data_IF_903891466631
#
_entry.id   IF_903891466631
#
_cell.length_a   1.000
_cell.length_b   1.000
_cell.length_c   1.000
_cell.angle_alpha   90.00
_cell.angle_beta   90.00
_cell.angle_gamma   90.00
#
_symmetry.space_group_name_H-M   'P 1'
#
loop_
_entity.id
_entity.type
_entity.pdbx_description
1 polymer ?
#
# COMPACT_ATOMS: atom_id res chain seq x y z
N UNK A 1 -70.54 -11.07 7.94
CA UNK A 1 -68.83 -10.00 6.87
C UNK A 1 -68.69 -8.81 6.96
N UNK A 2 -67.77 -9.27 7.96
CA UNK A 2 -66.90 -8.13 7.68
C UNK A 2 -65.34 -8.40 8.31
N UNK A 3 -64.38 -9.35 8.40
CA UNK A 3 -63.46 -9.33 8.71
C UNK A 3 -61.88 -10.07 7.93
N UNK A 4 -62.22 -9.57 6.63
CA UNK A 4 -61.06 -10.01 5.93
C UNK A 4 -60.25 -8.78 5.15
N UNK A 5 -60.28 -7.92 5.76
CA UNK A 5 -60.02 -6.42 5.00
C UNK A 5 -59.11 -5.58 5.51
N UNK A 6 -58.43 -6.32 6.44
CA UNK A 6 -56.87 -5.63 7.04
C UNK A 6 -55.78 -6.46 7.24
N UNK A 7 -55.76 -7.47 6.63
CA UNK A 7 -54.71 -8.91 6.26
C UNK A 7 -53.78 -8.41 5.10
N UNK A 8 -54.46 -7.87 3.87
CA UNK A 8 -54.16 -7.69 2.95
C UNK A 8 -52.95 -6.33 2.47
N UNK A 9 -53.63 -5.59 3.22
CA UNK A 9 -53.04 -4.13 3.29
C UNK A 9 -51.65 -3.88 3.85
N UNK A 10 -51.58 -4.35 5.15
CA UNK A 10 -50.54 -4.78 6.11
C UNK A 10 -49.32 -5.25 5.12
N UNK A 11 -49.47 -6.58 4.34
CA UNK A 11 -48.55 -6.96 3.47
C UNK A 11 -47.85 -6.70 2.13
N UNK A 12 -49.18 -5.19 1.42
CA UNK A 12 -48.57 -4.61 0.61
C UNK A 12 -47.64 -3.62 0.81
N UNK A 13 -48.00 -3.30 2.05
CA UNK A 13 -46.91 -2.46 3.02
C UNK A 13 -45.50 -2.43 3.23
N UNK A 14 -45.40 -3.38 3.69
CA UNK A 14 -44.34 -4.26 3.84
C UNK A 14 -43.48 -4.78 2.53
N UNK A 15 -44.53 -5.54 1.88
CA UNK A 15 -43.38 -5.90 0.10
C UNK A 15 -43.04 -4.15 -0.42
N UNK A 16 -43.58 -2.92 -0.38
CA UNK A 16 -43.64 -2.08 -0.46
C UNK A 16 -42.11 -1.40 0.00
N UNK A 17 -42.22 -1.67 1.03
CA UNK A 17 -41.22 -1.17 1.64
C UNK A 17 -39.57 -1.93 1.63
N UNK A 18 -40.19 -3.00 1.92
CA UNK A 18 -38.49 -3.83 1.13
C UNK A 18 -38.34 -4.09 -0.37
N UNK A 19 -40.18 -3.55 -1.38
CA UNK A 19 -39.10 -3.25 -3.03
C UNK A 19 -38.78 -2.20 -2.69
N UNK A 20 -38.94 -1.12 -2.04
CA UNK A 20 -38.32 0.24 -2.11
C UNK A 20 -36.92 0.10 -1.35
N UNK A 21 -36.78 -0.32 -0.60
CA UNK A 21 -35.35 -1.11 0.16
C UNK A 21 -34.45 -1.56 -1.09
N UNK A 22 -35.04 -2.55 -1.84
CA UNK A 22 -34.30 -3.17 -2.66
C UNK A 22 -34.10 -2.41 -3.90
N UNK A 23 -35.40 -1.34 -4.16
CA UNK A 23 -34.76 -0.46 -5.70
C UNK A 23 -33.63 1.19 -4.37
N UNK A 24 -33.81 1.15 -3.47
CA UNK A 24 -32.51 2.16 -2.78
C UNK A 24 -31.51 1.45 -2.66
N UNK A 25 -30.48 -0.03 -2.15
CA UNK A 25 -29.73 -0.44 -2.75
C UNK A 25 -29.29 -0.82 -4.26
N UNK A 26 -30.51 -0.33 -5.27
CA UNK A 26 -30.27 -0.44 -6.19
C UNK A 26 -30.04 0.51 -7.22
N UNK A 27 -30.39 1.43 -6.85
CA UNK A 27 -30.32 3.18 -7.19
C UNK A 27 -28.49 2.80 -7.53
N UNK A 28 -27.70 2.34 -8.72
CA UNK A 28 -26.62 2.62 -9.33
C UNK A 28 -26.43 4.16 -8.54
N UNK A 29 -25.38 4.23 -7.62
CA UNK A 29 -24.69 5.15 -7.58
C UNK A 29 -23.86 5.92 -8.33
N UNK A 30 -24.29 7.12 -8.75
CA UNK A 30 -23.46 7.62 -10.13
C UNK A 30 -21.90 7.20 -9.73
N UNK A 31 -21.62 6.78 -10.50
CA UNK A 31 -20.26 6.22 -10.90
C UNK A 31 -20.24 4.64 -10.67
N UNK A 32 -21.11 4.16 -10.56
CA UNK A 32 -21.52 2.39 -10.48
C UNK A 32 -21.08 1.42 -12.08
N UNK A 33 -20.41 2.18 -13.44
CA UNK A 33 -19.92 2.12 -14.26
C UNK A 33 -18.56 2.91 -14.53
N UNK A 34 -17.68 2.19 -14.15
CA UNK A 34 -16.23 2.54 -14.59
C UNK A 34 -16.48 3.11 -15.79
N UNK A 35 -16.32 4.25 -16.59
CA UNK A 35 -16.60 4.66 -17.98
C UNK A 35 -16.32 3.41 -18.99
N UNK A 36 -16.53 3.07 -19.92
CA UNK A 36 -15.76 2.48 -20.97
C UNK A 36 -14.43 3.31 -21.52
N UNK A 37 -13.50 3.12 -21.21
CA UNK A 37 -12.63 3.69 -21.56
C UNK A 37 -11.95 2.67 -23.03
N UNK A 38 -11.40 3.68 -24.29
CA UNK A 38 -10.91 2.67 -25.43
C UNK A 38 -9.81 1.91 -25.18
N UNK A 39 -9.71 0.99 -25.21
CA UNK A 39 -8.29 0.10 -25.72
C UNK A 39 -7.30 1.01 -26.39
N UNK A 40 -6.64 2.03 -26.22
CA UNK A 40 -6.15 2.24 -27.58
C UNK A 40 -5.03 1.39 -27.86
N UNK A 41 -5.57 0.02 -28.65
CA UNK A 41 -3.98 -0.85 -29.22
C UNK A 41 -3.75 0.13 -30.75
N UNK A 42 -2.90 1.18 -30.24
CA UNK A 42 -2.01 1.44 -31.46
C UNK A 42 -0.62 0.51 -32.07
N UNK A 43 -1.03 -0.64 -32.73
CA UNK A 43 -0.07 -1.00 -33.11
C UNK A 43 1.07 -0.47 -33.43
N UNK A 44 2.28 -0.45 -32.78
CA UNK A 44 3.74 0.41 -32.97
C UNK A 44 4.32 -0.13 -34.23
N UNK A 45 4.81 0.18 -34.93
CA UNK A 45 6.34 -0.58 -35.76
C UNK A 45 7.10 -0.80 -35.07
N UNK A 46 7.84 -2.00 -35.61
CA UNK A 46 9.02 -2.78 -34.53
C UNK A 46 10.23 -1.63 -34.47
N UNK A 47 10.37 -0.93 -35.74
CA UNK A 47 11.02 0.52 -35.90
C UNK A 47 10.49 1.64 -34.80
N UNK A 48 9.54 1.83 -34.78
CA UNK A 48 8.92 3.11 -33.87
C UNK A 48 8.89 2.65 -32.24
N UNK A 49 8.92 1.27 -31.84
CA UNK A 49 8.95 0.64 -30.57
C UNK A 49 10.61 0.32 -30.34
N UNK A 50 11.43 -0.01 -31.03
CA UNK A 50 13.24 0.33 -30.77
C UNK A 50 13.37 1.34 -30.35
N UNK A 51 13.06 2.95 -31.28
CA UNK A 51 13.11 3.93 -31.40
C UNK A 51 12.62 4.31 -30.18
N UNK A 52 11.77 3.88 -29.39
CA UNK A 52 10.59 4.42 -28.33
C UNK A 52 11.29 4.40 -27.17
N UNK A 53 12.34 3.06 -27.46
CA UNK A 53 13.06 2.36 -25.99
C UNK A 53 14.17 2.53 -26.02
N UNK A 54 15.12 3.56 -26.99
CA UNK A 54 16.24 4.21 -26.87
C UNK A 54 16.48 5.15 -25.88
N UNK A 55 17.34 4.85 -24.81
CA UNK A 55 17.66 5.39 -23.52
C UNK A 55 16.72 5.32 -22.47
N UNK A 56 15.63 4.36 -22.58
CA UNK A 56 14.75 4.43 -21.57
C UNK A 56 15.23 2.95 -20.67
N UNK A 57 15.02 2.95 -19.28
CA UNK A 57 15.75 1.79 -18.47
C UNK A 57 14.66 0.96 -18.84
N UNK A 58 15.23 -0.49 -19.28
CA UNK A 58 14.10 -1.83 -19.31
C UNK A 58 14.20 -2.67 -17.64
N UNK A 59 15.26 -2.58 -16.97
CA UNK A 59 15.47 -3.19 -15.78
C UNK A 59 16.19 -2.48 -15.02
N UNK A 60 16.11 -2.92 -13.93
CA UNK A 60 16.66 -2.01 -11.98
C UNK A 60 17.48 -1.49 -12.40
N UNK A 61 18.59 -2.50 -12.87
CA UNK A 61 20.26 -1.91 -12.56
C UNK A 61 20.22 -0.33 -13.75
N UNK A 62 19.46 -0.63 -14.97
CA UNK A 62 19.41 0.85 -16.17
C UNK A 62 18.97 1.65 -15.16
N UNK A 63 17.73 1.75 -14.37
CA UNK A 63 17.01 2.58 -14.10
C UNK A 63 17.83 3.05 -12.68
N UNK A 64 18.65 2.40 -11.96
CA UNK A 64 18.70 3.13 -11.09
C UNK A 64 20.26 4.06 -11.23
N UNK A 65 21.09 3.20 -12.58
CA UNK A 65 22.18 4.36 -13.02
C UNK A 65 21.61 5.74 -13.49
N UNK A 66 20.41 5.35 -14.52
CA UNK A 66 19.75 6.78 -14.76
C UNK A 66 19.73 7.69 -13.96
N UNK A 67 19.24 7.15 -12.71
CA UNK A 67 18.46 7.87 -11.55
C UNK A 67 19.96 8.79 -10.98
N UNK A 68 20.95 7.74 -10.74
CA UNK A 68 22.18 7.99 -10.19
C UNK A 68 23.52 9.24 -10.87
N UNK A 69 22.50 9.43 -12.30
CA UNK A 69 23.22 10.48 -13.33
C UNK A 69 22.33 11.60 -13.26
N UNK A 70 21.22 11.74 -13.48
CA UNK A 70 20.28 12.80 -12.81
C UNK A 70 20.19 13.71 -11.45
N UNK A 71 20.71 12.34 -10.44
CA UNK A 71 21.09 13.20 -9.44
C UNK A 71 22.39 14.16 -9.24
N UNK A 72 23.22 13.57 -9.95
CA UNK A 72 24.54 14.22 -10.05
C UNK A 72 24.03 15.79 -11.05
N UNK A 73 23.44 15.42 -12.25
CA UNK A 73 23.08 17.14 -12.78
C UNK A 73 22.18 17.70 -12.01
N UNK A 74 20.98 16.94 -11.33
CA UNK A 74 20.13 17.93 -10.34
C UNK A 74 21.11 18.44 -9.53
N UNK A 75 21.91 18.19 -8.71
CA UNK A 75 22.45 19.01 -7.54
C UNK A 75 23.69 19.26 -7.97
N UNK A 76 24.35 19.68 -9.30
CA UNK A 76 25.01 20.64 -9.81
C UNK A 76 24.13 22.01 -10.21
N UNK A 77 23.15 21.41 -11.14
CA UNK A 77 21.88 22.76 -11.13
C UNK A 77 21.64 23.48 -9.63
N UNK A 78 21.57 22.52 -9.28
CA UNK A 78 21.09 23.00 -7.47
C UNK A 78 22.42 24.36 -7.29
N UNK A 79 23.25 23.63 -7.15
CA UNK A 79 24.54 24.78 -7.40
C UNK A 79 24.39 25.50 -7.77
N UNK A 80 24.33 25.70 -9.08
CA UNK A 80 24.33 26.64 -10.05
C UNK A 80 23.17 27.84 -9.78
N UNK A 81 22.22 27.41 -9.32
CA UNK A 81 21.19 28.44 -9.16
C UNK A 81 20.27 28.53 -7.38
N UNK A 82 20.91 28.66 -6.89
CA UNK A 82 21.08 28.51 -4.82
C UNK A 82 19.68 29.32 -4.31
N UNK A 83 19.30 30.55 -5.59
CA UNK A 83 17.95 31.39 -4.88
C UNK A 83 16.85 30.59 -5.88
N UNK A 84 16.63 29.82 -6.52
CA UNK A 84 15.68 29.29 -7.53
C UNK A 84 15.01 27.95 -7.23
N UNK A 85 14.21 27.97 -6.36
CA UNK A 85 13.15 27.28 -5.12
C UNK A 85 13.17 25.72 -5.77
N UNK A 86 12.67 25.91 -7.85
CA UNK A 86 12.77 24.72 -8.60
C UNK A 86 14.44 23.98 -8.51
N UNK A 87 15.06 24.97 -8.69
CA UNK A 87 16.85 24.18 -9.30
C UNK A 87 16.99 23.37 -7.65
N UNK A 88 16.39 24.09 -6.32
CA UNK A 88 17.04 23.45 -5.09
C UNK A 88 16.48 22.47 -4.83
N UNK A 89 14.78 22.48 -5.18
CA UNK A 89 13.97 20.89 -4.79
C UNK A 89 14.43 20.05 -6.14
N UNK A 90 15.02 20.48 -7.42
CA UNK A 90 15.11 19.05 -8.02
C UNK A 90 16.15 18.39 -7.94
N UNK A 91 16.94 17.98 -6.64
CA UNK A 91 17.98 16.76 -6.11
C UNK A 91 16.45 15.98 -5.49
N UNK A 92 15.72 16.57 -4.77
CA UNK A 92 14.99 15.95 -3.84
C UNK A 92 13.77 15.34 -4.67
N UNK A 93 13.39 15.78 -5.98
CA UNK A 93 12.59 14.88 -6.85
C UNK A 93 13.41 13.18 -7.69
N UNK A 94 14.70 13.61 -7.58
CA UNK A 94 15.29 12.52 -7.80
C UNK A 94 15.51 11.37 -7.23
N UNK A 95 15.89 11.89 -5.90
CA UNK A 95 16.27 11.27 -4.74
C UNK A 95 15.07 10.64 -4.48
N UNK A 96 13.31 11.32 -4.43
CA UNK A 96 12.66 10.20 -3.93
C UNK A 96 11.94 9.50 -4.47
N UNK A 97 12.37 9.92 -6.44
CA UNK A 97 11.91 8.46 -7.00
C UNK A 97 12.87 7.33 -6.80
N UNK A 98 14.58 7.68 -6.69
CA UNK A 98 15.55 6.50 -6.32
C UNK A 98 14.84 5.83 -4.78
N UNK A 99 14.69 6.95 -4.04
CA UNK A 99 14.26 5.89 -2.73
C UNK A 99 13.06 4.89 -2.92
N UNK A 100 11.90 5.53 -4.01
CA UNK A 100 11.01 4.71 -4.16
C UNK A 100 11.52 3.47 -4.84
N UNK A 101 12.64 3.14 -5.69
CA UNK A 101 13.00 2.13 -6.52
C UNK A 101 13.68 1.43 -5.40
N UNK A 102 14.57 2.08 -4.70
CA UNK A 102 15.21 1.04 -3.76
C UNK A 102 15.06 0.77 -2.33
N UNK A 103 13.67 1.58 -1.99
CA UNK A 103 13.56 1.51 -0.61
C UNK A 103 14.55 1.77 0.62
N UNK A 104 15.55 3.27 -0.04
CA UNK A 104 16.52 3.98 0.81
C UNK A 104 16.21 4.56 1.62
N UNK A 105 16.28 4.82 2.64
CA UNK A 105 15.50 5.90 4.31
C UNK A 105 16.26 6.66 3.95
N UNK A 106 17.95 6.57 3.67
CA UNK A 106 18.91 7.41 3.67
C UNK A 106 18.34 8.66 2.45
N UNK A 107 17.91 8.09 1.15
CA UNK A 107 17.68 8.69 0.30
C UNK A 107 16.14 9.89 0.51
N UNK A 108 15.14 9.12 1.31
CA UNK A 108 13.77 9.32 1.48
C UNK A 108 14.28 10.61 2.75
N UNK A 109 15.40 10.74 3.49
CA UNK A 109 15.61 11.40 4.34
C UNK A 109 16.79 12.66 3.95
N UNK A 110 17.40 12.32 2.70
CA UNK A 110 17.94 13.62 2.06
C UNK A 110 17.14 14.41 1.10
N UNK A 111 15.82 13.86 0.37
CA UNK A 111 15.18 14.33 -0.42
C UNK A 111 14.52 14.78 0.40
N UNK A 112 13.64 14.95 1.80
CA UNK A 112 13.18 16.03 2.96
C UNK A 112 14.04 17.06 2.83
N UNK A 113 15.36 16.55 3.29
CA UNK A 113 16.36 18.18 3.09
C UNK A 113 16.26 18.81 1.63
N UNK A 114 16.09 18.44 1.13
CA UNK A 114 15.97 19.52 -0.33
C UNK A 114 14.61 20.05 -0.55
N UNK A 115 13.48 19.49 0.22
CA UNK A 115 12.31 19.78 0.18
C UNK A 115 12.54 21.15 1.15
N UNK A 116 12.74 21.01 2.12
CA UNK A 116 13.26 22.29 3.32
C UNK A 116 13.93 23.29 2.82
N UNK A 117 15.11 22.99 2.22
CA UNK A 117 15.78 24.05 2.10
C UNK A 117 14.60 25.12 0.54
N UNK A 118 14.48 24.46 -0.49
CA UNK A 118 13.45 25.09 -1.31
C UNK A 118 12.46 25.67 -0.91
N UNK A 119 12.00 25.64 0.24
CA UNK A 119 10.72 25.81 0.51
C UNK A 119 11.13 27.18 1.46
N UNK A 120 12.03 27.24 1.64
CA UNK A 120 12.72 28.34 2.44
C UNK A 120 13.12 29.26 1.00
N UNK A 121 13.48 29.11 0.45
CA UNK A 121 13.68 30.19 -0.82
C UNK A 121 12.18 31.01 -1.19
N UNK A 122 11.44 30.17 -1.44
CA UNK A 122 9.96 31.22 -1.36
C UNK A 122 8.87 30.34 -0.90
N UNK A 123 8.41 30.88 0.69
CA UNK A 123 7.41 29.85 1.51
C UNK A 123 6.05 30.22 0.95
N UNK A 124 5.53 31.13 -0.09
CA UNK A 124 4.41 31.31 -0.46
C UNK A 124 3.78 30.38 -1.60
N UNK A 125 4.90 29.92 -2.30
CA UNK A 125 4.80 29.11 -3.52
C UNK A 125 5.53 27.85 -3.40
N UNK A 126 6.96 27.26 -3.63
CA UNK A 126 8.06 26.75 -2.67
C UNK A 126 7.77 25.27 -3.22
N UNK A 127 8.49 24.26 -3.28
CA UNK A 127 8.04 23.29 -3.73
C UNK A 127 6.68 22.85 -2.70
N UNK A 128 5.47 23.04 -2.89
CA UNK A 128 4.30 22.26 -1.89
C UNK A 128 4.30 20.89 -2.45
N UNK A 129 3.71 20.20 -3.68
CA UNK A 129 2.91 19.44 -4.38
C UNK A 129 4.50 18.35 -3.84
N UNK A 130 5.45 18.83 -4.43
CA UNK A 130 6.55 17.51 -3.43
C UNK A 130 6.91 17.49 -2.36
N UNK A 131 6.56 18.50 -1.52
CA UNK A 131 6.87 18.08 -0.22
C UNK A 131 5.77 17.48 0.33
N UNK A 132 4.92 17.82 -0.23
CA UNK A 132 3.32 16.94 0.47
C UNK A 132 3.39 15.68 0.08
N UNK A 133 3.67 15.36 -1.49
CA UNK A 133 4.25 13.94 -2.14
C UNK A 133 5.48 13.51 -1.03
N UNK A 134 6.42 13.75 -0.82
CA UNK A 134 6.84 13.42 0.30
C UNK A 134 6.55 12.62 1.52
N UNK A 135 6.09 13.92 2.25
CA UNK A 135 5.69 13.78 3.60
C UNK A 135 4.60 12.68 3.61
N UNK A 136 4.01 13.00 2.72
CA UNK A 136 3.05 11.51 2.30
C UNK A 136 3.57 10.02 2.32
N UNK A 137 4.36 10.10 1.75
CA UNK A 137 5.87 8.53 0.84
C UNK A 137 6.51 8.50 2.47
N UNK A 138 6.86 9.07 3.34
CA UNK A 138 7.49 8.56 4.58
C UNK A 138 6.44 8.69 5.72
N UNK A 139 5.07 8.69 5.45
CA UNK A 139 3.54 8.56 6.29
C UNK A 139 3.72 10.00 7.65
N UNK A 140 4.12 11.06 7.40
CA UNK A 140 4.75 12.18 8.39
C UNK A 140 3.42 13.01 7.70
N UNK A 141 1.96 12.42 7.75
CA UNK A 141 0.62 12.37 7.49
C UNK A 141 0.31 14.08 7.94
N UNK A 142 0.68 14.43 9.60
CA UNK A 142 0.20 15.38 10.09
C UNK A 142 0.91 16.83 9.12
N UNK A 143 2.11 16.46 8.32
CA UNK A 143 2.69 17.72 7.74
C UNK A 143 2.17 17.70 6.50
N UNK A 144 1.09 16.90 5.94
CA UNK A 144 1.00 16.80 4.67
C UNK A 144 0.00 17.91 3.63
N UNK A 145 -1.12 18.07 4.96
CA UNK A 145 -2.36 18.94 4.81
C UNK A 145 -1.55 20.69 4.77
N UNK A 146 -0.85 21.37 5.59
CA UNK A 146 -0.66 22.20 5.35
C UNK A 146 -0.08 23.09 3.79
N UNK A 147 0.80 21.58 3.04
CA UNK A 147 1.24 22.14 1.48
C UNK A 147 -0.27 22.34 0.86
N UNK A 148 -1.12 21.27 1.21
CA UNK A 148 -2.39 21.23 0.11
C UNK A 148 -2.89 22.78 0.59
N UNK A 149 -3.15 22.79 1.31
CA UNK A 149 -3.97 24.39 1.79
C UNK A 149 -3.60 24.97 1.07
N UNK A 150 -1.69 25.39 0.70
CA UNK A 150 -1.04 25.97 0.22
C UNK A 150 -1.33 26.41 -1.32
N UNK A 151 -1.73 25.12 -2.25
CA UNK A 151 -1.92 24.91 -3.53
C UNK A 151 -3.05 25.50 -3.69
N UNK A 152 -4.19 25.39 -3.08
CA UNK A 152 -5.10 26.07 -2.89
C UNK A 152 -4.91 27.48 -3.03
N UNK A 153 -4.28 27.62 -2.42
CA UNK A 153 -4.37 29.61 -2.30
C UNK A 153 -3.51 30.16 -3.37
N UNK A 154 -2.89 29.56 -4.50
CA UNK A 154 -2.33 29.69 -5.18
C UNK A 154 -2.98 30.45 -6.72
N UNK A 155 -2.52 31.87 -6.93
CA UNK A 155 -2.85 32.60 -7.42
C UNK A 155 -3.26 32.35 -9.11
N UNK A 156 -2.36 31.33 -9.70
CA UNK A 156 -2.80 31.19 -10.89
C UNK A 156 -2.74 29.01 -10.55
N UNK A 157 -4.30 28.57 -10.49
CA UNK A 157 -4.66 26.91 -10.68
C UNK A 157 -3.95 26.11 -11.47
N UNK A 158 -3.26 25.15 -11.71
CA UNK A 158 -2.86 24.38 -12.41
C UNK A 158 -3.73 23.04 -12.25
N UNK A 159 -4.37 22.38 -12.83
CA UNK A 159 -5.26 21.12 -13.27
C UNK A 159 -4.99 20.35 -12.53
N UNK A 160 -3.38 19.67 -13.07
CA UNK A 160 -2.83 18.51 -12.64
C UNK A 160 -2.34 18.50 -11.02
N UNK A 161 -1.58 19.82 -10.68
CA UNK A 161 -1.44 19.83 -9.26
C UNK A 161 -2.43 19.90 -8.62
N UNK A 162 -3.60 20.56 -8.74
CA UNK A 162 -4.93 20.86 -7.99
C UNK A 162 -5.57 19.02 -7.49
N UNK A 163 -5.75 18.78 -9.27
CA UNK A 163 -6.00 17.14 -9.19
C UNK A 163 -4.61 16.38 -8.10
N UNK A 164 -3.47 16.56 -8.13
CA UNK A 164 -2.75 15.79 -7.20
C UNK A 164 -3.15 15.73 -5.81
N UNK A 165 -3.48 17.26 -5.39
CA UNK A 165 -3.57 17.42 -4.05
C UNK A 165 -4.88 17.21 -3.69
N UNK A 166 -5.76 16.97 -4.13
CA UNK A 166 -7.34 16.47 -4.14
C UNK A 166 -7.11 14.73 -4.02
N UNK A 167 -6.26 14.36 -4.69
CA UNK A 167 -5.82 12.34 -4.04
C UNK A 167 -5.03 12.76 -3.16
N UNK A 168 -3.98 13.54 -2.80
CA UNK A 168 -3.59 13.57 -1.53
C UNK A 168 -4.50 13.71 -0.49
N UNK A 169 -5.03 14.56 -0.30
CA UNK A 169 -6.47 14.68 0.63
C UNK A 169 -6.99 13.48 0.66
N UNK A 170 -7.87 12.57 -0.58
CA UNK A 170 -8.27 11.48 -0.44
C UNK A 170 -7.43 10.02 0.24
N UNK A 171 -6.35 10.53 -0.12
CA UNK A 171 -5.01 9.59 0.72
C UNK A 171 -5.00 9.94 1.99
N UNK A 172 -5.32 10.91 2.86
CA UNK A 172 -5.22 11.33 4.21
C UNK A 172 -6.69 10.77 4.84
N UNK A 173 -7.54 10.93 4.27
CA UNK A 173 -8.91 10.53 4.25
C UNK A 173 -8.68 9.10 4.67
N UNK A 174 -8.18 8.48 4.21
CA UNK A 174 -8.19 6.79 4.06
C UNK A 174 -7.31 5.96 5.18
N UNK A 175 -6.23 6.87 5.08
CA UNK A 175 -5.16 6.74 6.37
C UNK A 175 -5.58 7.25 7.61
N UNK A 176 -6.70 7.43 7.67
CA UNK A 176 -7.41 8.10 9.20
C UNK A 176 -8.81 7.50 9.06
N UNK A 177 -9.38 6.36 8.47
CA UNK A 177 -9.95 5.10 8.28
C UNK A 177 -11.21 6.03 7.53
N UNK A 178 -11.28 6.87 7.43
CA UNK A 178 -12.47 7.70 6.82
C UNK A 178 -12.61 7.58 5.06
N UNK A 179 -12.86 6.09 4.79
CA UNK A 179 -13.12 5.75 3.36
C UNK A 179 -13.80 6.09 2.06
N UNK A 180 -15.33 6.37 3.08
CA UNK A 180 -16.12 6.81 2.13
C UNK A 180 -15.51 8.51 1.41
N UNK A 181 -15.24 8.90 2.30
CA UNK A 181 -14.44 10.61 1.96
C UNK A 181 -13.19 10.52 1.06
N UNK A 182 -12.29 9.45 0.70
CA UNK A 182 -11.48 8.98 0.35
C UNK A 182 -11.57 8.68 -0.83
N UNK A 183 -13.03 7.74 -1.35
CA UNK A 183 -14.10 7.64 -2.59
C UNK A 183 -13.76 8.78 -3.18
N UNK A 184 -14.79 9.15 -2.19
CA UNK A 184 -15.08 10.92 -2.92
C UNK A 184 -13.88 11.89 -3.76
N UNK A 185 -13.32 11.91 -2.98
CA UNK A 185 -11.93 12.25 -3.62
C UNK A 185 -11.17 12.31 -4.58
N UNK A 186 -10.63 10.58 -4.21
CA UNK A 186 -10.44 10.00 -5.71
C UNK A 186 -11.08 10.22 -6.99
N UNK A 187 -12.60 9.70 -6.79
CA UNK A 187 -13.23 10.38 -8.06
C UNK A 187 -13.17 11.92 -8.06
N UNK A 188 -13.25 12.58 -8.16
CA UNK A 188 -12.88 13.91 -7.58
C UNK A 188 -11.45 14.32 -8.53
N UNK A 189 -10.42 13.63 -8.04
CA UNK A 189 -9.33 13.61 -8.64
C UNK A 189 -9.03 13.17 -9.98
N UNK A 190 -9.59 11.75 -10.26
CA UNK A 190 -9.72 11.70 -11.46
C UNK A 190 -9.95 12.04 -12.15
N UNK A 191 -11.36 12.71 -11.92
CA UNK A 191 -12.36 12.97 -13.19
C UNK A 191 -12.09 14.25 -13.51
N UNK A 192 -11.05 14.73 -12.43
CA UNK A 192 -10.27 16.14 -12.99
C UNK A 192 -9.27 15.91 -13.77
N UNK A 193 -8.45 15.15 -13.90
CA UNK A 193 -7.27 14.44 -15.09
C UNK A 193 -7.60 12.99 -14.39
N UNK A 194 -7.23 12.34 -15.74
CA UNK A 194 -6.88 10.83 -15.82
C UNK A 194 -5.77 10.35 -16.45
N UNK A 195 -5.07 9.81 -15.03
CA UNK A 195 -3.79 10.28 -15.10
C UNK A 195 -3.59 7.99 -14.63
N UNK A 196 -2.27 7.60 -14.73
CA UNK A 196 -1.57 6.44 -13.98
C UNK A 196 -1.92 6.65 -12.33
N UNK A 197 -1.63 7.60 -12.12
CA UNK A 197 -1.74 7.80 -10.66
C UNK A 197 -3.17 8.17 -9.70
N UNK A 198 -4.07 8.57 -11.03
CA UNK A 198 -5.49 9.21 -10.44
C UNK A 198 -6.33 7.53 -10.49
N UNK A 199 -6.08 6.59 -11.46
CA UNK A 199 -6.70 5.34 -11.56
C UNK A 199 -6.03 4.70 -10.57
N UNK A 200 -4.95 4.43 -10.74
CA UNK A 200 -4.76 3.94 -9.34
C UNK A 200 -4.30 3.86 -8.13
N UNK A 201 -4.74 4.98 -7.52
CA UNK A 201 -5.34 5.56 -5.96
C UNK A 201 -6.85 4.35 -6.45
N UNK A 202 -8.17 4.86 -7.08
CA UNK A 202 -9.33 3.76 -7.16
C UNK A 202 -9.13 2.63 -7.17
N UNK A 203 -8.05 2.25 -8.06
CA UNK A 203 -7.56 0.55 -8.43
C UNK A 203 -7.27 0.37 -6.97
N UNK A 204 -6.28 0.63 -6.06
CA UNK A 204 -6.06 0.33 -4.88
C UNK A 204 -7.04 0.66 -3.34
N UNK A 205 -7.53 1.44 -3.49
CA UNK A 205 -9.72 1.87 -2.81
C UNK A 205 -9.96 0.57 -3.36
N UNK A 206 -10.28 0.32 -4.13
CA UNK A 206 -11.38 -1.06 -4.33
C UNK A 206 -11.04 -2.20 -4.17
N UNK A 207 -9.45 -2.72 -4.25
CA UNK A 207 -8.54 -3.98 -3.86
C UNK A 207 -9.15 -3.92 -2.29
N UNK A 208 -8.86 -3.06 -1.70
CA UNK A 208 -8.81 -3.04 -0.09
C UNK A 208 -10.53 -2.91 0.43
N UNK A 209 -11.40 -2.53 -0.55
CA UNK A 209 -12.49 -2.74 -0.25
C UNK A 209 -13.76 -4.55 -0.98
N UNK A 210 -12.66 -4.93 -1.35
CA UNK A 210 -12.76 -6.29 -1.83
C UNK A 210 -13.50 -6.47 -3.20
N UNK A 211 -13.59 -5.21 -4.19
CA UNK A 211 -14.22 -5.17 -5.37
C UNK A 211 -12.41 -5.80 -6.34
N UNK A 212 -12.39 -6.89 -6.70
CA UNK A 212 -11.29 -7.07 -7.64
C UNK A 212 -11.28 -6.71 -8.52
N UNK A 213 -12.54 -6.79 -9.11
CA UNK A 213 -12.85 -6.88 -10.94
C UNK A 213 -12.62 -5.13 -10.87
N UNK A 214 -13.20 -4.25 -10.15
CA UNK A 214 -13.19 -2.96 -10.22
C UNK A 214 -12.08 -2.46 -10.06
N UNK A 215 -10.98 -3.13 -9.35
CA UNK A 215 -9.52 -2.44 -8.81
C UNK A 215 -8.77 -2.99 -10.16
N UNK A 216 -8.76 -4.34 -10.82
CA UNK A 216 -8.09 -4.42 -12.15
C UNK A 216 -8.59 -3.55 -13.16
N UNK A 217 -9.69 -3.28 -13.45
CA UNK A 217 -10.51 -2.47 -14.63
C UNK A 217 -9.36 -1.25 -13.98
N UNK A 218 -9.82 -0.34 -12.86
CA UNK A 218 -8.89 0.67 -12.82
C UNK A 218 -6.83 0.56 -13.25
N UNK A 219 -6.72 -0.81 -12.85
CA UNK A 219 -5.61 -0.64 -13.54
C UNK A 219 -5.35 -1.28 -14.92
N UNK A 220 -6.09 -1.38 -15.96
CA UNK A 220 -5.78 -1.37 -17.35
C UNK A 220 -6.43 -0.11 -17.53
N UNK A 221 -7.09 0.95 -16.88
CA UNK A 221 -7.15 2.21 -17.23
C UNK A 221 -5.90 3.21 -16.97
N UNK A 222 -5.10 2.70 -15.81
CA UNK A 222 -4.01 3.11 -15.87
C UNK A 222 -2.56 2.62 -16.60
N UNK A 223 -2.80 1.68 -17.20
CA UNK A 223 -1.83 1.20 -17.91
C UNK A 223 -2.13 1.43 -19.32
N UNK A 224 -3.40 2.01 -19.71
CA UNK A 224 -4.22 2.76 -21.10
C UNK A 224 -3.46 4.27 -21.04
N UNK A 225 -2.76 4.98 -19.90
CA UNK A 225 -2.14 6.20 -20.25
C UNK A 225 -1.11 5.91 -19.84
N UNK A 226 -0.17 4.94 -20.03
CA UNK A 226 1.45 4.66 -19.94
C UNK A 226 1.41 4.96 -21.95
N UNK A 227 2.39 5.42 -21.84
CA UNK A 227 3.02 6.04 -23.44
C UNK A 227 4.69 5.66 -23.29
N UNK A 228 4.62 5.29 -24.62
CA UNK A 228 6.27 4.71 -24.86
C UNK A 228 6.72 3.04 -23.99
N UNK A 229 8.04 2.90 -23.57
CA UNK A 229 8.41 2.34 -23.23
C UNK A 229 8.53 1.95 -21.18
N UNK A 230 7.76 2.22 -20.94
CA UNK A 230 7.74 2.51 -19.51
C UNK A 230 7.47 1.38 -18.30
N UNK A 231 8.67 0.40 -18.77
CA UNK A 231 8.52 -1.21 -18.11
C UNK A 231 8.49 -0.94 -16.96
N UNK A 232 8.78 -0.40 -16.51
CA UNK A 232 9.22 -0.05 -14.55
C UNK A 232 7.62 0.06 -14.17
N UNK A 233 6.90 0.76 -14.79
CA UNK A 233 5.26 1.00 -14.21
C UNK A 233 4.84 0.26 -15.07
N UNK A 234 4.67 -0.38 -15.98
CA UNK A 234 4.19 -2.07 -16.49
C UNK A 234 3.96 -2.87 -15.67
N UNK A 235 5.46 -3.43 -15.06
CA UNK A 235 5.88 -4.42 -13.85
C UNK A 235 5.10 -3.95 -12.80
N UNK A 236 5.01 -2.48 -12.28
CA UNK A 236 4.45 -2.57 -11.05
C UNK A 236 3.03 -2.18 -11.34
N UNK A 237 2.19 -2.22 -12.25
CA UNK A 237 0.69 -2.53 -12.56
C UNK A 237 0.50 -3.74 -12.57
N UNK A 238 1.40 -4.53 -12.90
CA UNK A 238 1.42 -6.39 -13.29
C UNK A 238 1.52 -6.79 -11.49
N UNK A 239 2.63 -6.31 -11.15
CA UNK A 239 2.80 -6.46 -9.61
C UNK A 239 1.06 -6.73 -8.47
N UNK A 240 0.56 -5.14 -9.11
CA UNK A 240 0.05 -5.03 -8.24
C UNK A 240 -1.59 -5.63 -8.68
N UNK A 241 -1.66 -6.50 -9.65
CA UNK A 241 -2.73 -7.57 -9.74
C UNK A 241 -2.26 -9.05 -8.96
N UNK A 242 -1.13 -9.37 -9.04
CA UNK A 242 -0.61 -10.17 -8.33
C UNK A 242 -1.28 -9.97 -6.39
N UNK A 243 -0.43 -8.66 -6.38
CA UNK A 243 -1.05 -8.32 -4.72
C UNK A 243 -2.77 -9.04 -4.76
N UNK A 244 -3.33 -8.28 -5.77
CA UNK A 244 -4.69 -8.63 -5.90
C UNK A 244 -5.54 -10.19 -5.71
N UNK A 245 -4.85 -10.86 -6.51
CA UNK A 245 -4.90 -12.43 -5.98
C UNK A 245 -4.69 -13.05 -5.22
N UNK A 246 -2.89 -12.12 -4.47
CA UNK A 246 -2.52 -12.58 -3.06
C UNK A 246 -3.61 -12.55 -2.02
N UNK A 247 -4.12 -11.57 -2.19
CA UNK A 247 -4.86 -11.00 -1.06
C UNK A 247 -5.97 -12.28 -0.70
N UNK A 248 -6.46 -12.25 -2.11
CA UNK A 248 -7.32 -13.60 -2.25
C UNK A 248 -7.39 -15.14 -2.06
N UNK A 249 -6.55 -15.46 -1.41
CA UNK A 249 -5.57 -16.45 -1.43
C UNK A 249 -4.88 -17.08 -2.56
N UNK A 250 -5.90 -16.49 -3.66
CA UNK A 250 -5.25 -17.22 -5.34
C UNK A 250 -3.96 -16.89 -5.71
N UNK A 251 -2.90 -17.83 -4.99
CA UNK A 251 -1.28 -17.88 -4.78
C UNK A 251 -0.95 -18.47 -5.99
N UNK A 252 -1.55 -19.34 -7.16
CA UNK A 252 -0.99 -19.41 -8.30
C UNK A 252 -1.02 -18.25 -9.20
N UNK A 253 -1.99 -18.17 -9.29
CA UNK A 253 -2.36 -16.25 -9.92
C UNK A 253 -1.82 -15.12 -9.73
N UNK A 254 -1.61 -15.39 -8.30
CA UNK A 254 -0.13 -13.98 -7.68
C UNK A 254 1.17 -14.41 -8.22
N UNK A 255 1.47 -15.80 -8.02
CA UNK A 255 2.77 -15.97 -8.95
C UNK A 255 2.88 -16.09 -10.07
N UNK A 256 1.77 -15.92 -10.75
CA UNK A 256 2.00 -15.77 -12.17
C UNK A 256 2.00 -14.70 -12.75
N UNK A 257 1.45 -13.55 -12.16
CA UNK A 257 1.41 -11.71 -12.03
C UNK A 257 3.08 -11.48 -11.95
N UNK A 258 3.34 -12.05 -11.11
CA UNK A 258 4.76 -11.52 -10.40
C UNK A 258 5.79 -11.58 -11.28
N UNK A 259 5.95 -13.65 -11.39
CA UNK A 259 6.71 -13.86 -12.63
C UNK A 259 6.67 -13.10 -13.99
N UNK A 260 5.06 -12.66 -14.73
CA UNK A 260 5.08 -11.65 -15.58
C UNK A 260 6.16 -10.03 -15.55
N UNK A 261 5.80 -9.44 -13.60
CA UNK A 261 6.25 -8.40 -13.69
C UNK A 261 7.71 -8.63 -13.73
N UNK A 262 8.35 -9.75 -13.04
CA UNK A 262 9.82 -9.86 -13.15
C UNK A 262 10.25 -10.38 -14.83
N UNK A 263 9.46 -10.28 -15.46
CA UNK A 263 10.07 -10.42 -17.28
C UNK A 263 10.02 -9.25 -17.56
N UNK A 264 8.93 -8.36 -16.91
CA UNK A 264 8.65 -7.05 -17.72
C UNK A 264 9.98 -5.89 -17.38
N UNK A 265 10.37 -6.08 -16.14
CA UNK A 265 11.50 -5.14 -15.50
C UNK A 265 12.09 -6.20 -14.55
N UNK A 266 13.32 -6.52 -15.09
CA UNK A 266 13.87 -7.68 -14.24
C UNK A 266 14.91 -7.08 -13.18
N UNK A 267 15.47 -7.94 -12.26
CA UNK A 267 16.18 -7.83 -11.31
C UNK A 267 15.27 -6.68 -10.30
N UNK A 268 14.53 -6.01 -10.23
CA UNK A 268 13.80 -5.77 -9.23
C UNK A 268 13.30 -6.22 -7.95
N UNK A 269 14.02 -5.96 -6.81
CA UNK A 269 14.17 -6.67 -5.19
C UNK A 269 12.58 -6.53 -5.00
N UNK A 270 11.57 -6.02 -5.36
CA UNK A 270 10.37 -5.79 -4.46
C UNK A 270 9.42 -6.78 -5.45
N UNK A 271 9.47 -7.19 -6.61
CA UNK A 271 9.21 -7.95 -7.12
C UNK A 271 9.73 -9.63 -7.39
N UNK A 272 10.95 -9.83 -7.13
CA UNK A 272 11.69 -10.71 -6.44
C UNK A 272 10.97 -11.39 -4.69
N UNK A 273 10.77 -10.21 -4.34
CA UNK A 273 10.36 -10.55 -2.64
C UNK A 273 9.32 -10.79 -2.95
N UNK A 274 7.99 -10.58 -3.45
CA UNK A 274 6.98 -10.95 -3.71
C UNK A 274 6.69 -12.39 -4.46
N UNK A 275 7.54 -12.71 -5.27
CA UNK A 275 7.81 -13.96 -6.08
C UNK A 275 8.11 -15.04 -5.01
N UNK A 276 9.43 -14.53 -4.05
CA UNK A 276 9.53 -15.20 -2.79
C UNK A 276 8.68 -15.57 -1.64
N UNK A 277 8.04 -14.89 -1.62
CA UNK A 277 6.61 -14.97 -0.60
C UNK A 277 5.68 -15.79 -1.02
N UNK A 278 5.44 -15.77 -2.23
CA UNK A 278 4.24 -16.93 -2.78
C UNK A 278 5.07 -18.07 -2.91
N UNK A 279 6.08 -18.36 -3.11
CA UNK A 279 6.63 -19.74 -3.19
C UNK A 279 6.73 -20.29 -2.05
N UNK A 280 7.84 -19.66 -1.06
CA UNK A 280 7.19 -20.11 0.47
C UNK A 280 5.96 -20.37 1.09
N UNK A 281 5.03 -19.75 0.71
CA UNK A 281 3.32 -19.72 1.46
C UNK A 281 3.29 -21.40 0.32
N UNK A 282 3.38 -21.61 -0.95
CA UNK A 282 3.51 -22.69 -1.56
C UNK A 282 4.49 -23.95 -1.23
N UNK A 283 5.21 -23.84 -0.26
CA UNK A 283 5.68 -24.71 0.58
C UNK A 283 7.59 -25.17 -0.55
N UNK A 284 7.89 -24.16 -1.80
CA UNK A 284 9.14 -24.23 -2.18
C UNK A 284 9.95 -23.21 -1.25
N UNK A 285 10.21 -23.51 0.10
CA UNK A 285 11.31 -22.91 0.76
C UNK A 285 12.61 -22.67 0.44
N UNK A 286 12.68 -23.64 -0.14
CA UNK A 286 14.46 -23.80 -1.00
C UNK A 286 14.54 -22.57 -1.89
N UNK A 287 13.24 -22.43 -3.01
CA UNK A 287 13.89 -21.25 -3.81
C UNK A 287 13.40 -19.86 -3.28
N UNK A 288 12.23 -20.30 -2.59
CA UNK A 288 12.06 -19.14 -1.65
C UNK A 288 13.38 -18.11 -0.59
N UNK A 289 14.36 -19.37 0.08
CA UNK A 289 14.69 -18.84 0.60
C UNK A 289 16.34 -18.44 -0.14
N UNK A 290 16.37 -19.03 -1.03
CA UNK A 290 17.29 -18.22 -2.57
C UNK A 290 17.71 -17.19 -2.84
N UNK A 291 16.23 -16.68 -3.22
CA UNK A 291 15.74 -15.15 -3.45
C UNK A 291 15.97 -13.92 -2.26
N UNK A 292 15.32 -14.72 -1.03
CA UNK A 292 15.68 -13.69 0.04
C UNK A 292 16.98 -13.59 0.48
N UNK A 293 17.84 -14.45 0.46
CA UNK A 293 19.04 -14.08 0.85
C UNK A 293 20.31 -13.29 -0.55
N UNK A 294 19.27 -13.91 -1.56
CA UNK A 294 19.86 -12.74 -2.85
C UNK A 294 19.68 -11.38 -2.71
N UNK A 295 18.26 -10.83 -2.28
CA UNK A 295 17.55 -9.55 -2.03
C UNK A 295 18.32 -9.12 -0.66
N UNK A 296 18.76 -9.81 0.20
CA UNK A 296 19.40 -9.76 1.53
C UNK A 296 20.73 -9.07 1.49
N UNK A 297 21.35 -9.39 0.23
CA UNK A 297 23.01 -9.51 0.32
C UNK A 297 23.52 -8.20 -0.80
N UNK A 298 21.98 -8.06 -1.77
CA UNK A 298 22.36 -7.01 -2.41
C UNK A 298 21.66 -5.39 -2.17
N UNK A 299 20.80 -5.68 -0.92
CA UNK A 299 19.99 -4.31 -0.73
C UNK A 299 20.28 -4.08 0.69
N UNK A 300 20.93 -5.38 1.21
CA UNK A 300 21.23 -5.03 3.14
C UNK A 300 19.54 -4.72 3.48
N UNK A 301 18.67 -4.99 2.82
CA UNK A 301 17.34 -4.70 3.47
C UNK A 301 16.49 -5.29 5.10
N UNK A 302 16.58 -4.91 6.02
CA UNK A 302 16.15 -5.86 6.98
C UNK A 302 14.60 -6.46 6.74
N UNK A 303 13.69 -6.45 6.00
CA UNK A 303 12.50 -6.94 5.20
C UNK A 303 13.23 -8.60 4.91
N UNK A 304 14.27 -8.28 4.04
CA UNK A 304 14.56 -9.52 3.42
C UNK A 304 15.13 -10.17 4.57
N UNK A 305 15.88 -9.63 5.77
CA UNK A 305 16.62 -10.35 6.53
C UNK A 305 15.22 -11.10 7.35
N UNK A 306 14.57 -10.38 7.83
CA UNK A 306 13.34 -10.94 8.26
C UNK A 306 12.18 -11.85 7.81
N UNK A 307 12.68 -11.77 6.62
CA UNK A 307 11.70 -12.79 5.68
C UNK A 307 12.48 -14.00 5.63
N UNK A 308 14.22 -14.37 5.75
CA UNK A 308 15.29 -15.41 5.81
C UNK A 308 15.12 -15.84 7.15
N UNK A 309 14.84 -15.31 8.71
CA UNK A 309 15.15 -15.40 9.87
C UNK A 309 13.56 -16.05 9.97
N UNK A 310 12.33 -15.85 9.35
CA UNK A 310 11.30 -16.69 8.95
C UNK A 310 11.37 -17.63 8.55
N UNK A 311 12.03 -17.91 7.18
CA UNK A 311 12.46 -19.26 6.63
C UNK A 311 12.79 -20.13 7.75
N UNK A 312 14.26 -20.17 8.16
CA UNK A 312 14.51 -20.86 9.30
C UNK A 312 14.32 -21.13 10.54
N UNK A 313 13.44 -20.10 11.04
CA UNK A 313 12.07 -20.54 12.17
C UNK A 313 11.11 -21.69 11.85
N UNK A 314 10.49 -21.39 10.07
CA UNK A 314 9.25 -22.60 10.21
C UNK A 314 10.60 -23.93 9.93
N UNK A 315 11.42 -23.51 9.59
CA UNK A 315 12.28 -25.07 9.58
C UNK A 315 13.08 -25.71 10.95
N UNK A 316 12.89 -24.98 11.69
CA UNK A 316 13.38 -25.44 13.07
C UNK A 316 14.74 -24.77 13.68
N UNK A 317 15.33 -23.89 12.18
CA UNK A 317 16.87 -23.52 13.02
C UNK A 317 16.64 -22.32 13.49
N UNK A 318 16.51 -22.51 14.91
CA UNK A 318 16.30 -21.23 15.93
C UNK A 318 17.50 -20.35 15.67
N UNK A 319 18.74 -20.89 15.54
CA UNK A 319 20.17 -20.31 15.95
C UNK A 319 20.19 -19.64 14.89
N UNK A 320 20.07 -19.97 13.60
CA UNK A 320 20.07 -19.15 12.36
C UNK A 320 18.67 -18.19 12.50
N UNK A 321 17.90 -18.46 12.38
CA UNK A 321 16.67 -17.56 12.82
C UNK A 321 16.70 -16.00 13.70
N UNK A 322 17.65 -16.48 14.81
CA UNK A 322 17.90 -15.39 15.79
C UNK A 322 19.14 -14.82 15.24
N UNK A 323 20.09 -15.39 14.61
CA UNK A 323 21.01 -14.04 13.78
C UNK A 323 20.47 -13.46 12.96
N UNK A 324 19.79 -13.46 12.06
CA UNK A 324 18.77 -13.14 10.99
C UNK A 324 18.23 -12.45 11.04
N UNK A 325 17.02 -12.59 12.23
CA UNK A 325 16.15 -11.14 12.93
C UNK A 325 16.98 -10.24 13.86
N UNK A 326 18.60 -10.31 14.11
CA UNK A 326 19.19 -9.70 14.77
C UNK A 326 19.36 -8.54 14.13
N UNK A 327 19.96 -9.20 12.98
CA UNK A 327 20.27 -8.01 11.82
C UNK A 327 19.23 -7.43 10.88
N UNK A 328 18.08 -7.89 11.00
CA UNK A 328 17.22 -7.09 10.54
C UNK A 328 16.76 -6.15 11.79
N UNK A 329 16.55 -6.58 13.13
CA UNK A 329 16.57 -5.37 14.61
C UNK A 329 17.53 -4.57 13.68
N UNK A 330 18.79 -4.63 14.12
CA UNK A 330 19.72 -3.41 14.09
C UNK A 330 19.49 -2.41 12.75
N UNK A 331 18.64 -3.05 11.54
CA UNK A 331 18.65 -2.01 10.15
C UNK A 331 17.17 -1.32 10.77
N UNK A 332 16.13 -2.03 11.36
CA UNK A 332 14.97 -1.12 11.63
C UNK A 332 15.10 -0.20 13.02
N UNK A 333 16.15 -0.27 13.91
CA UNK A 333 16.48 0.35 14.91
C UNK A 333 17.20 1.61 13.92
N UNK A 334 18.08 1.27 12.67
CA UNK A 334 18.60 2.79 12.37
C UNK A 334 17.36 3.41 11.68
N UNK A 335 16.27 3.08 10.81
CA UNK A 335 15.61 3.09 9.75
C UNK A 335 14.23 4.10 11.18
N UNK A 336 13.64 3.44 12.47
CA UNK A 336 13.15 4.35 13.46
C UNK A 336 13.75 5.33 13.86
N UNK A 337 14.99 5.63 14.07
CA UNK A 337 15.79 6.56 14.45
C UNK A 337 15.79 7.57 13.01
N UNK A 338 15.52 7.51 11.63
CA UNK A 338 16.07 8.35 10.83
C UNK A 338 14.54 8.62 10.37
N UNK A 339 13.56 7.79 10.31
CA UNK A 339 11.97 8.29 9.75
C UNK A 339 11.45 7.73 10.56
N UNK A 340 10.89 7.91 11.53
CA UNK A 340 10.04 6.59 12.31
C UNK A 340 8.98 6.66 11.52
N UNK A 341 8.01 7.56 11.58
CA UNK A 341 6.90 7.51 10.90
C UNK A 341 6.76 6.38 9.30
N UNK A 342 7.34 6.97 8.47
CA UNK A 342 7.71 5.59 7.83
C UNK A 342 8.01 4.15 8.22
N UNK A 343 9.21 4.13 9.25
CA UNK A 343 9.25 2.28 9.42
C UNK A 343 8.65 1.48 11.01
N UNK A 344 7.20 2.74 11.19
CA UNK A 344 6.37 1.83 12.20
C UNK A 344 5.82 0.25 11.68
N UNK A 345 4.98 0.36 10.85
CA UNK A 345 4.32 -0.62 10.52
C UNK A 345 5.96 -1.75 10.31
N UNK A 346 6.49 -2.36 9.46
CA UNK A 346 7.18 -2.47 8.98
C UNK A 346 8.31 -3.41 10.46
N UNK A 347 8.59 -2.58 11.00
CA UNK A 347 9.49 -2.59 12.70
C UNK A 347 8.73 -3.19 13.22
N UNK A 348 6.80 -2.81 13.27
CA UNK A 348 6.16 -3.43 14.19
C UNK A 348 6.25 -5.09 14.11
N UNK A 349 5.99 -5.62 13.03
CA UNK A 349 5.81 -6.98 12.21
C UNK A 349 7.47 -7.56 12.50
N UNK A 350 8.26 -6.75 13.05
CA UNK A 350 9.31 -7.49 13.12
C UNK A 350 9.45 -7.63 14.40
N UNK A 351 8.91 -6.83 15.46
CA UNK A 351 8.80 -6.97 17.25
C UNK A 351 7.93 -8.38 17.59
N UNK A 352 6.81 -7.87 16.69
CA UNK A 352 5.81 -9.07 16.83
C UNK A 352 5.96 -10.32 16.32
N UNK A 353 6.99 -10.76 15.29
CA UNK A 353 7.52 -11.76 15.03
C UNK A 353 8.47 -12.45 15.82
N UNK A 354 9.90 -11.42 16.23
CA UNK A 354 11.00 -11.64 16.33
C UNK A 354 11.13 -11.30 18.06
N UNK A 355 10.96 -10.16 18.30
CA UNK A 355 11.04 -9.18 19.54
C UNK A 355 10.91 -9.99 20.58
N UNK A 356 11.60 -9.65 22.10
CA UNK A 356 11.29 -10.78 23.09
C UNK A 356 10.64 -9.59 24.08
N UNK A 357 10.51 -8.32 23.58
CA UNK A 357 9.66 -7.73 25.00
C UNK A 357 8.02 -7.26 23.74
N UNK A 358 7.27 -7.91 24.34
CA UNK A 358 6.16 -7.33 24.01
C UNK A 358 5.69 -6.15 24.28
N UNK A 359 5.92 -5.13 25.26
CA UNK A 359 6.10 -3.60 25.79
C UNK A 359 6.40 -3.02 24.22
N UNK A 360 7.50 -3.27 24.34
CA UNK A 360 8.30 -2.59 22.65
C UNK A 360 7.25 -2.55 21.41
N UNK A 361 6.63 -3.32 21.05
CA UNK A 361 5.97 -4.10 20.49
C UNK A 361 4.47 -3.17 20.10
N UNK A 362 3.92 -3.10 21.28
CA UNK A 362 2.93 -2.00 21.85
C UNK A 362 3.50 -0.55 21.59
N UNK A 363 4.15 -0.49 22.18
CA UNK A 363 4.64 1.35 22.12
C UNK A 363 5.29 1.89 20.45
N UNK A 364 5.37 0.58 19.66
CA UNK A 364 5.49 1.16 18.12
C UNK A 364 3.87 1.13 17.74
N UNK A 365 3.31 0.07 18.24
CA UNK A 365 2.05 0.21 17.65
C UNK A 365 0.66 1.14 18.10
N UNK A 366 0.88 1.80 18.99
CA UNK A 366 0.36 2.83 19.55
C UNK A 366 0.75 4.12 18.66
N UNK A 367 1.98 4.27 18.14
CA UNK A 367 2.67 5.59 17.83
C UNK A 367 1.93 5.24 15.99
N UNK A 368 2.16 4.02 15.70
CA UNK A 368 2.17 3.68 14.43
C UNK A 368 0.39 4.29 14.16
N UNK A 369 -0.99 3.38 14.84
CA UNK A 369 -2.09 3.82 15.22
C UNK A 369 -2.42 5.19 15.31
N UNK A 370 -1.76 6.25 16.00
CA UNK A 370 -1.86 7.44 16.39
C UNK A 370 -1.56 8.23 15.37
N UNK A 371 -0.61 8.20 14.33
CA UNK A 371 -0.43 8.88 13.41
C UNK A 371 -0.61 8.64 12.02
N UNK A 372 -1.07 7.22 11.54
CA UNK A 372 -2.21 6.65 10.87
C UNK A 372 -3.34 5.77 11.14
N UNK A 373 -4.27 6.08 11.68
CA UNK A 373 -5.92 5.22 12.11
C UNK A 373 -6.93 4.64 11.50
N UNK A 374 -5.99 4.00 10.44
CA UNK A 374 -7.00 3.20 9.79
C UNK A 374 -6.55 1.92 9.62
N UNK A 375 -7.38 0.88 9.04
CA UNK A 375 -7.20 -0.97 9.70
C UNK A 375 -6.04 -1.47 9.55
N UNK A 376 -5.11 -1.23 8.76
CA UNK A 376 -4.13 -1.90 9.00
C UNK A 376 -3.14 -1.43 10.32
N UNK A 377 -3.16 -0.59 10.65
CA UNK A 377 -2.46 0.33 11.39
C UNK A 377 -3.27 -0.16 13.05
N UNK A 378 -4.43 -0.60 12.86
CA UNK A 378 -5.84 -0.73 13.88
C UNK A 378 -5.17 -2.81 14.69
N UNK A 379 -4.80 -3.34 13.08
CA UNK A 379 -4.94 -4.55 13.33
C UNK A 379 -3.34 -4.78 13.61
N UNK A 380 -2.48 -4.14 13.27
CA UNK A 380 -1.04 -3.99 14.08
C UNK A 380 -1.25 -3.84 15.98
N UNK A 381 -1.81 -2.58 15.92
CA UNK A 381 -2.03 -2.29 17.32
C UNK A 381 -3.28 -3.78 18.41
N UNK A 382 -4.34 -4.47 17.67
CA UNK A 382 -4.85 -5.25 18.07
C UNK A 382 -3.66 -6.62 18.29
N UNK A 383 -2.72 -6.84 17.61
CA UNK A 383 -2.09 -7.67 17.59
C UNK A 383 -0.81 -7.39 18.84
N UNK A 384 -0.52 -5.99 18.43
CA UNK A 384 0.25 -6.04 20.06
C UNK A 384 -0.54 -5.86 21.42
N UNK A 385 -1.39 -5.56 20.89
CA UNK A 385 -2.62 -5.99 22.50
C UNK A 385 -2.69 -7.53 22.30
N UNK A 386 -2.48 -8.33 21.60
CA UNK A 386 -3.16 -9.60 22.09
C UNK A 386 -1.39 -10.42 22.76
N UNK A 387 -0.75 -9.96 21.86
CA UNK A 387 0.70 -9.92 22.49
C UNK A 387 1.08 -9.72 24.20
N UNK A 388 0.40 -8.63 24.34
CA UNK A 388 0.15 -8.11 25.82
C UNK A 388 -0.58 -8.58 26.58
N UNK A 389 -1.43 -9.60 26.32
CA UNK A 389 -2.68 -10.45 27.11
C UNK A 389 -3.51 -8.97 27.28
N UNK A 390 -3.81 -8.43 26.57
CA UNK A 390 -4.95 -7.07 26.15
C UNK A 390 -6.33 -7.22 25.34
N UNK A 391 -6.72 -8.65 25.13
CA UNK A 391 -7.68 -9.16 24.33
C UNK A 391 -8.99 -8.16 23.89
N UNK A 392 -9.41 -7.80 25.03
CA UNK A 392 -10.61 -6.66 25.01
C UNK A 392 -10.04 -5.64 24.29
N UNK A 393 -9.07 -5.22 24.48
CA UNK A 393 -8.46 -3.99 23.84
C UNK A 393 -8.47 -3.41 22.45
N UNK A 394 -8.05 -5.58 21.95
CA UNK A 394 -7.71 -5.92 20.72
C UNK A 394 -8.90 -5.76 19.85
N UNK A 395 -10.04 -5.70 20.56
CA UNK A 395 -11.32 -5.96 20.15
C UNK A 395 -12.22 -5.01 19.83
N UNK A 396 -11.72 -4.13 20.75
CA UNK A 396 -12.44 -2.54 20.82
C UNK A 396 -11.39 -1.68 20.05
N UNK A 397 -10.17 -1.88 19.35
CA UNK A 397 -9.95 -1.06 18.26
C UNK A 397 -10.09 -1.58 17.12
N UNK A 398 -10.82 -3.14 16.87
CA UNK A 398 -11.04 -3.78 15.49
C UNK A 398 -12.08 -3.37 15.35
N UNK A 399 -12.84 -3.27 16.56
CA UNK A 399 -14.74 -3.23 16.25
C UNK A 399 -14.83 -2.05 15.25
N UNK A 400 -14.35 -0.54 14.71
CA UNK A 400 -14.24 0.03 13.60
C UNK A 400 -14.11 -0.96 12.44
N UNK A 401 -13.04 -1.32 12.33
CA UNK A 401 -12.45 -2.16 10.92
C UNK A 401 -13.37 -3.27 10.43
N UNK A 402 -13.89 -3.69 11.51
CA UNK A 402 -14.90 -5.02 11.21
C UNK A 402 -16.24 -4.71 10.82
N UNK A 403 -16.43 -3.89 11.21
CA UNK A 403 -17.98 -2.86 10.41
C UNK A 403 -17.72 -2.04 9.38
N UNK A 404 -16.55 -1.97 8.91
CA UNK A 404 -16.08 -0.93 7.36
C UNK A 404 -16.35 -1.70 6.26
N UNK A 405 -16.28 -1.30 5.16
CA UNK A 405 -16.10 -1.64 3.82
C UNK A 405 -14.50 -2.66 3.67
N UNK A 406 -13.53 -2.46 4.77
CA UNK A 406 -12.66 -2.85 4.52
C UNK A 406 -12.20 -4.73 4.53
N UNK A 407 -12.16 -5.13 3.23
CA UNK A 407 -12.01 -6.72 3.00
C UNK A 407 -10.33 -7.15 3.38
N UNK A 408 -10.14 -8.21 4.54
CA UNK A 408 -8.57 -8.49 4.93
C UNK A 408 -9.35 -9.47 5.50
N UNK A 409 -7.94 -10.91 5.79
CA UNK A 409 -8.22 -11.98 6.64
C UNK A 409 -8.09 -11.25 8.07
N UNK A 410 -6.51 -10.79 8.27
CA UNK A 410 -5.91 -10.28 9.31
C UNK A 410 -6.74 -9.86 10.44
N UNK A 411 -7.45 -8.67 10.29
CA UNK A 411 -8.39 -8.49 11.56
C UNK A 411 -9.10 -9.24 12.27
N UNK A 412 -9.91 -10.08 10.72
CA UNK A 412 -11.02 -11.62 11.42
C UNK A 412 -10.10 -12.32 11.95
N UNK A 413 -8.62 -12.96 11.33
CA UNK A 413 -7.45 -13.51 12.39
C UNK A 413 -7.54 -13.14 13.98
N UNK A 414 -7.00 -12.07 14.12
CA UNK A 414 -6.63 -11.58 15.55
C UNK A 414 -8.22 -11.08 16.26
N UNK A 415 -9.25 -11.01 15.49
CA UNK A 415 -11.08 -11.05 16.02
C UNK A 415 -11.04 -12.46 16.51
N UNK A 416 -10.60 -13.63 16.28
CA UNK A 416 -11.23 -15.16 15.91
C UNK A 416 -10.43 -15.50 17.26
N UNK A 417 -9.34 -15.53 17.40
CA UNK A 417 -8.33 -15.21 18.89
C UNK A 417 -9.07 -14.76 19.58
N UNK A 418 -8.97 -13.45 19.83
CA UNK A 418 -9.72 -12.10 20.99
C UNK A 418 -10.96 -12.65 21.42
N UNK A 419 -11.84 -13.60 20.71
CA UNK A 419 -13.01 -13.29 21.32
C UNK A 419 -13.12 -14.84 22.09
N UNK A 420 -12.23 -15.94 21.60
CA UNK A 420 -12.44 -16.64 21.89
C UNK A 420 -11.90 -17.22 23.47
N UNK A 421 -10.21 -16.20 23.85
CA UNK A 421 -9.67 -15.56 25.10
C UNK A 421 -10.68 -14.93 25.51
N UNK A 422 -11.92 -14.52 25.21
CA UNK A 422 -12.91 -13.65 26.20
C UNK A 422 -14.23 -14.65 26.60
N UNK A 423 -14.18 -15.78 26.21
CA UNK A 423 -15.74 -16.53 26.35
C UNK A 423 -16.44 -16.59 25.14
N UNK A 424 -16.21 -15.72 24.00
CA UNK A 424 -17.13 -15.34 23.23
C UNK A 424 -16.84 -16.32 22.02
N UNK A 425 -16.93 -17.61 22.44
CA UNK A 425 -17.05 -18.57 21.10
C UNK A 425 -17.97 -18.78 20.16
N UNK A 426 -19.32 -18.57 19.90
CA UNK A 426 -20.15 -18.34 19.04
C UNK A 426 -19.56 -17.09 18.04
N UNK A 427 -18.74 -15.44 18.58
CA UNK A 427 -18.49 -14.85 17.77
C UNK A 427 -16.62 -15.35 17.04
N UNK A 428 -16.03 -16.27 17.60
CA UNK A 428 -14.92 -16.49 17.34
C UNK A 428 -15.26 -17.16 15.95
N UNK A 429 -15.94 -18.00 16.38
CA UNK A 429 -16.61 -18.76 15.33
C UNK A 429 -17.00 -18.18 14.10
N UNK A 430 -17.79 -17.20 14.19
CA UNK A 430 -18.28 -16.06 13.11
C UNK A 430 -16.81 -15.53 12.41
N UNK A 431 -16.11 -14.66 13.28
CA UNK A 431 -15.06 -14.29 12.50
C UNK A 431 -14.24 -15.01 11.65
N UNK A 432 -13.55 -16.75 12.27
CA UNK A 432 -13.10 -17.48 11.74
C UNK A 432 -13.69 -17.52 10.43
N UNK A 433 -14.90 -17.82 9.93
CA UNK A 433 -15.48 -17.92 9.06
C UNK A 433 -15.49 -16.67 8.34
N UNK A 434 -15.24 -15.57 8.56
CA UNK A 434 -14.85 -14.18 7.73
C UNK A 434 -13.86 -14.36 7.04
N UNK A 435 -12.60 -15.11 7.87
CA UNK A 435 -11.14 -14.40 7.18
C UNK A 435 -11.18 -15.98 6.20
N UNK A 436 -11.56 -17.16 6.70
CA UNK A 436 -11.71 -17.56 5.57
C UNK A 436 -12.32 -18.06 4.41
N UNK A 437 -13.50 -16.54 4.58
CA UNK A 437 -13.85 -16.76 3.34
C UNK A 437 -13.44 -15.60 2.62
N UNK A 438 -12.43 -15.07 2.85
CA UNK A 438 -11.58 -13.92 2.30
C UNK A 438 -10.53 -14.15 1.76
N UNK A 439 -9.75 -15.44 2.83
CA UNK A 439 -8.71 -16.33 1.92
C UNK A 439 -8.82 -17.37 2.87
N UNK A 440 -8.78 -18.92 2.26
CA UNK A 440 -9.17 -19.76 2.51
C UNK A 440 -7.96 -20.54 3.42
N UNK A 441 -6.69 -19.66 3.25
CA UNK A 441 -5.06 -20.54 3.77
C UNK A 441 -5.37 -19.77 5.22
N UNK A 442 -5.59 -18.55 5.61
CA UNK A 442 -6.08 -17.94 6.97
C UNK A 442 -5.37 -18.20 7.96
N UNK A 443 -5.83 -19.49 8.20
CA UNK A 443 -5.14 -20.18 9.22
C UNK A 443 -4.59 -21.75 8.97
N UNK A 444 -3.91 -21.35 7.73
CA UNK A 444 -3.42 -22.72 7.22
C UNK A 444 -1.32 -22.71 8.42
N UNK A 445 -1.26 -23.40 8.47
CA UNK A 445 -0.22 -23.80 9.86
C UNK A 445 1.21 -23.68 9.40
N UNK A 446 1.60 -22.30 9.38
CA UNK A 446 3.02 -21.92 9.18
C UNK A 446 3.38 -20.76 9.93
N UNK A 447 3.15 -20.32 11.20
CA UNK A 447 3.36 -19.99 12.21
C UNK A 447 5.14 -18.55 11.54
N UNK A 448 6.34 -18.98 11.17
CA UNK A 448 6.83 -19.01 10.31
C UNK A 448 6.76 -17.72 9.12
N UNK A 449 5.62 -17.97 8.24
CA UNK A 449 5.75 -17.24 7.16
C UNK A 449 4.36 -16.28 7.40
N UNK A 450 3.59 -16.21 8.31
CA UNK A 450 2.39 -15.63 8.65
C UNK A 450 2.65 -13.85 7.96
N UNK A 451 3.89 -13.67 8.25
CA UNK A 451 4.70 -11.74 8.55
C UNK A 451 4.85 -11.97 7.00
N UNK A 452 5.32 -12.58 6.06
CA UNK A 452 6.04 -12.54 4.45
C UNK A 452 5.13 -11.35 3.65
N UNK A 453 4.12 -11.09 4.29
CA UNK A 453 3.62 -9.80 3.05
C UNK A 453 2.50 -9.24 4.06
N UNK A 454 2.61 -8.10 4.04
CA UNK A 454 1.59 -6.83 4.88
C UNK A 454 1.62 -5.60 4.11
#
# INVERSE_FOLDING_TARGET
>A
MKRLGLRYGLLILVLAAISGAIAWFGSERPGAAIRPYPKVETAVSGAQADAEQQGVPTNYAQALAALDIELAAARRTAAARPGEWLAVASPGDVLLARARLTNSFDDYAEAGRWYDRASAIDPRVGPALQRATWNFAVHRLAAVAPDLDRIDAYVVPDAGEQASATGLRGDLDFYRGNYAAALDRYERSHGRIVTVGTAFRLANYWARMGDAAKANAYLDEAESRLRGPQQQQRAFLEMHRGIIAYQAGQWDEAGAHYARAATIFPGHWLTEEHLATVLALKGDTKRAMALYRSIARRTGMPEAYDAVAGLYRAQGDLTQSQAWAAKAGAGWAKRLALLPEAAYGHALDHELAFGSDPARALAIAERNYANRPFAESATGLASAYMVNRRPADALRVLAPVLASGWVSAEPWIVATEAYAITGQTARADEARKRALAINPHSFDRNPGLVWLEH
#
